data_IF_456037924253
#
_entry.id   IF_456037924253
#
_cell.length_a   1.000
_cell.length_b   1.000
_cell.length_c   1.000
_cell.angle_alpha   90.00
_cell.angle_beta   90.00
_cell.angle_gamma   90.00
#
_symmetry.space_group_name_H-M   'P 1'
#
loop_
_entity.id
_entity.type
_entity.pdbx_description
1 polymer ?
#
# COMPACT_ATOMS: atom_id res chain seq x y z
N UNK A 1 -30.02 -13.97 20.01
CA UNK A 1 -30.04 -12.44 18.75
C UNK A 1 -28.96 -13.50 18.03
N UNK A 2 -27.37 -13.71 18.50
CA UNK A 2 -26.42 -14.15 17.37
C UNK A 2 -26.58 -15.74 17.44
N UNK A 3 -27.41 -16.60 17.55
CA UNK A 3 -27.82 -17.71 17.01
C UNK A 3 -28.84 -17.55 15.84
N UNK A 4 -29.40 -16.95 15.44
CA UNK A 4 -30.26 -16.59 14.77
C UNK A 4 -29.57 -15.82 13.11
N UNK A 5 -28.31 -15.01 13.55
CA UNK A 5 -28.01 -14.32 12.76
C UNK A 5 -26.74 -15.07 12.66
N UNK A 6 -25.69 -16.02 12.90
CA UNK A 6 -25.21 -17.24 12.37
C UNK A 6 -25.71 -17.94 11.98
N UNK A 7 -26.37 -18.83 11.49
CA UNK A 7 -27.51 -19.61 11.02
C UNK A 7 -28.53 -18.58 9.58
N UNK A 8 -28.21 -17.63 9.56
CA UNK A 8 -28.74 -17.10 8.40
C UNK A 8 -27.63 -16.85 7.45
N UNK A 9 -26.34 -16.71 8.29
CA UNK A 9 -24.78 -17.09 7.34
C UNK A 9 -23.95 -17.76 7.00
N UNK A 10 -25.08 -19.18 7.55
CA UNK A 10 -24.38 -20.59 7.32
C UNK A 10 -25.64 -21.12 6.34
N UNK A 11 -26.54 -20.01 5.73
CA UNK A 11 -27.23 -20.29 4.98
C UNK A 11 -27.02 -19.54 3.40
N UNK A 12 -25.89 -18.87 3.80
CA UNK A 12 -25.79 -17.83 2.73
C UNK A 12 -24.24 -18.20 2.16
N UNK A 13 -23.17 -18.56 2.96
CA UNK A 13 -21.74 -18.49 3.33
C UNK A 13 -21.86 -20.21 3.16
N UNK A 14 -20.82 -20.99 2.13
CA UNK A 14 -21.13 -22.15 1.77
C UNK A 14 -19.63 -22.52 2.93
N UNK A 15 -19.32 -23.98 2.62
CA UNK A 15 -18.39 -25.30 3.95
C UNK A 15 -16.90 -24.15 4.21
N UNK A 16 -16.78 -23.87 5.60
CA UNK A 16 -15.33 -23.55 5.92
C UNK A 16 -15.29 -21.87 5.90
N UNK A 17 -16.48 -20.65 5.15
CA UNK A 17 -16.65 -19.45 5.03
C UNK A 17 -16.77 -18.73 5.73
N UNK A 18 -17.34 -19.42 7.19
CA UNK A 18 -17.90 -19.09 8.63
C UNK A 18 -16.92 -19.74 9.66
N UNK A 19 -16.28 -18.73 10.61
CA UNK A 19 -15.38 -19.06 11.35
C UNK A 19 -16.07 -18.36 12.79
N UNK A 20 -16.57 -20.10 13.63
CA UNK A 20 -17.13 -19.42 14.90
C UNK A 20 -16.19 -19.87 15.72
N UNK A 21 -15.29 -20.69 15.52
CA UNK A 21 -14.38 -21.55 16.58
C UNK A 21 -13.34 -20.25 17.37
N UNK A 22 -12.98 -19.97 18.35
CA UNK A 22 -12.37 -19.04 19.34
C UNK A 22 -11.15 -19.36 18.84
N UNK A 23 -10.36 -20.24 18.54
CA UNK A 23 -9.21 -20.17 18.28
C UNK A 23 -9.21 -20.00 16.63
N UNK A 24 -9.75 -19.94 15.64
CA UNK A 24 -9.51 -19.30 14.45
C UNK A 24 -10.06 -17.90 14.37
N UNK A 25 -10.78 -17.69 15.04
CA UNK A 25 -11.25 -15.96 15.40
C UNK A 25 -10.04 -15.07 15.74
N UNK A 26 -9.56 -15.92 16.53
CA UNK A 26 -8.38 -14.93 17.09
C UNK A 26 -7.05 -14.85 16.32
N UNK A 27 -7.08 -15.44 14.81
CA UNK A 27 -6.15 -14.77 13.70
C UNK A 27 -6.81 -13.64 13.35
N UNK A 28 -7.89 -13.42 13.15
CA UNK A 28 -8.57 -12.18 12.55
C UNK A 28 -8.59 -10.59 13.71
N UNK A 29 -8.57 -11.07 14.99
CA UNK A 29 -8.85 -10.05 15.93
C UNK A 29 -7.34 -9.14 16.32
N UNK A 30 -6.37 -8.63 15.27
CA UNK A 30 -5.60 -8.19 15.37
C UNK A 30 -4.99 -7.42 14.29
N UNK A 31 -4.16 -6.23 13.92
CA UNK A 31 -3.59 -5.98 12.80
C UNK A 31 -1.97 -5.82 12.88
N UNK A 32 -1.47 -5.17 12.10
CA UNK A 32 -0.24 -4.59 12.55
C UNK A 32 0.09 -3.18 13.71
N UNK A 33 -0.98 -2.97 14.22
CA UNK A 33 -0.87 -2.02 15.42
C UNK A 33 -0.85 -2.56 16.95
N UNK A 34 -1.04 -2.07 17.72
CA UNK A 34 -0.74 -2.06 19.20
C UNK A 34 -2.64 -3.38 19.53
N UNK A 35 -3.53 -3.14 19.01
CA UNK A 35 -4.67 -3.21 19.98
C UNK A 35 -5.06 -4.27 19.36
N UNK A 36 -5.80 -5.66 19.94
CA UNK A 36 -6.43 -6.71 19.94
C UNK A 36 -7.84 -6.24 19.89
N UNK A 37 -8.62 -7.54 19.55
CA UNK A 37 -10.10 -7.79 19.99
C UNK A 37 -10.00 -9.21 19.13
N UNK A 38 -11.48 -9.58 19.85
CA UNK A 38 -12.29 -11.17 19.49
C UNK A 38 -13.34 -10.46 18.63
N UNK A 39 -13.58 -11.13 17.85
CA UNK A 39 -14.72 -10.97 16.92
C UNK A 39 -15.92 -11.88 17.20
N UNK A 40 -17.34 -11.98 17.06
CA UNK A 40 -18.46 -12.94 17.13
C UNK A 40 -18.19 -14.20 16.14
N UNK A 41 -17.76 -13.80 14.70
CA UNK A 41 -17.64 -14.43 13.72
C UNK A 41 -16.44 -14.28 12.98
N UNK A 42 -15.79 -15.00 12.16
CA UNK A 42 -15.31 -14.35 10.55
C UNK A 42 -16.40 -14.54 9.39
N UNK A 43 -16.44 -14.25 8.55
CA UNK A 43 -17.39 -14.07 7.10
C UNK A 43 -15.97 -14.08 6.01
N UNK A 44 -15.63 -15.58 5.29
CA UNK A 44 -14.96 -15.20 3.93
C UNK A 44 -15.70 -15.76 2.66
N UNK A 45 -16.34 -14.89 2.22
CA UNK A 45 -16.68 -14.53 1.15
C UNK A 45 -15.94 -14.64 -0.11
N UNK A 46 -16.66 -15.67 -0.99
CA UNK A 46 -15.76 -15.38 -2.45
C UNK A 46 -16.66 -14.63 -3.44
N UNK A 47 -17.17 -14.16 -3.49
CA UNK A 47 -18.37 -13.39 -4.48
C UNK A 47 -19.44 -12.69 -3.92
N UNK A 48 -19.14 -11.46 -4.77
CA UNK A 48 -20.18 -10.12 -5.01
C UNK A 48 -21.11 -10.36 -4.06
N UNK A 49 -21.76 -11.56 -4.98
CA UNK A 49 -23.06 -11.98 -4.29
C UNK A 49 -22.95 -12.33 -1.91
N UNK A 50 -21.99 -13.30 -2.07
CA UNK A 50 -22.60 -13.31 -0.51
C UNK A 50 -21.61 -12.36 0.19
N UNK A 51 -20.91 -11.28 -0.35
CA UNK A 51 -20.81 -10.13 0.39
C UNK A 51 -22.03 -9.24 0.33
N UNK A 52 -22.80 -8.66 -0.32
CA UNK A 52 -24.38 -8.75 -0.63
C UNK A 52 -25.46 -9.00 0.46
N UNK A 53 -25.15 -10.38 0.51
CA UNK A 53 -26.02 -11.21 1.71
C UNK A 53 -25.64 -11.24 3.33
N UNK A 54 -23.97 -11.08 3.23
CA UNK A 54 -23.41 -10.72 4.58
C UNK A 54 -24.10 -9.74 5.08
N UNK A 55 -23.43 -8.63 4.53
CA UNK A 55 -23.63 -6.91 4.90
C UNK A 55 -25.51 -6.84 5.01
N UNK A 56 -26.69 -7.46 3.98
CA UNK A 56 -27.59 -7.07 4.64
C UNK A 56 -27.92 -7.65 6.04
N UNK A 57 -27.70 -9.27 6.28
CA UNK A 57 -27.45 -10.02 7.50
C UNK A 57 -27.15 -9.31 8.68
N UNK A 58 -26.04 -8.93 8.42
CA UNK A 58 -25.51 -7.52 9.79
C UNK A 58 -26.94 -6.31 9.52
N UNK A 59 -27.44 -5.40 8.45
CA UNK A 59 -28.14 -4.24 8.19
C UNK A 59 -29.13 -4.75 9.34
N UNK A 60 -29.83 -6.28 9.17
CA UNK A 60 -30.85 -6.83 9.80
C UNK A 60 -31.24 -6.64 11.02
N UNK A 61 -29.81 -7.82 11.77
CA UNK A 61 -29.65 -8.24 13.06
C UNK A 61 -28.60 -6.59 13.74
N UNK A 62 -28.69 -6.11 13.09
CA UNK A 62 -28.02 -4.54 13.22
C UNK A 62 -26.32 -5.05 14.28
N UNK A 63 -25.53 -6.40 14.07
CA UNK A 63 -24.44 -6.57 14.15
C UNK A 63 -23.11 -5.44 13.19
N UNK A 64 -22.28 -4.98 14.00
CA UNK A 64 -21.24 -4.45 13.45
C UNK A 64 -20.56 -5.12 12.60
N UNK A 65 -19.83 -4.69 11.31
CA UNK A 65 -18.94 -5.19 10.25
C UNK A 65 -17.97 -4.27 10.33
N UNK A 66 -16.86 -5.28 10.22
CA UNK A 66 -15.67 -4.39 10.20
C UNK A 66 -14.94 -5.23 8.78
N UNK A 67 -14.90 -4.90 7.72
CA UNK A 67 -14.00 -5.47 6.36
C UNK A 67 -12.61 -5.54 6.96
N UNK A 68 -12.25 -6.50 6.11
CA UNK A 68 -10.53 -6.82 6.56
C UNK A 68 -10.23 -7.35 4.98
N UNK A 69 -8.63 -6.96 4.86
CA UNK A 69 -7.77 -7.92 3.92
C UNK A 69 -6.97 -8.77 4.43
N UNK A 70 -5.95 -8.94 4.45
CA UNK A 70 -5.18 -9.34 5.17
C UNK A 70 -4.14 -8.70 6.68
N UNK A 71 -4.66 -8.12 7.28
CA UNK A 71 -4.50 -7.40 8.38
C UNK A 71 -3.40 -6.92 8.47
N UNK A 72 -2.64 -6.30 7.23
CA UNK A 72 -1.86 -5.65 7.35
C UNK A 72 -1.75 -4.43 7.85
N UNK A 73 -2.39 -3.73 8.29
CA UNK A 73 -2.75 -1.82 8.31
C UNK A 73 -2.27 -2.03 9.82
N UNK A 74 -1.60 -0.89 10.06
CA UNK A 74 -0.91 -0.16 11.74
C UNK A 74 -1.97 0.61 12.23
N UNK A 75 -3.35 1.09 11.96
CA UNK A 75 -4.12 2.14 12.58
C UNK A 75 -5.13 1.22 13.62
N UNK A 76 -5.27 -0.32 13.71
CA UNK A 76 -6.52 -0.99 14.29
C UNK A 76 -7.60 -0.56 13.32
N UNK A 77 -7.64 -0.33 12.63
CA UNK A 77 -9.01 -0.20 11.96
C UNK A 77 -9.60 -1.29 11.52
N UNK A 78 -8.92 -2.35 11.65
CA UNK A 78 -9.51 -3.69 11.52
C UNK A 78 -9.33 -4.61 12.41
N UNK A 79 -9.29 -3.86 13.43
CA UNK A 79 -9.44 -4.79 14.91
C UNK A 79 -10.95 -4.69 15.49
N UNK A 80 -11.86 -5.88 15.53
CA UNK A 80 -12.82 -6.09 16.19
C UNK A 80 -13.51 -5.01 17.34
N UNK A 81 -14.42 -4.06 16.96
CA UNK A 81 -15.25 -3.21 18.46
C UNK A 81 -15.03 -4.05 19.47
N UNK A 82 -15.69 -5.02 19.37
CA UNK A 82 -16.07 -5.81 20.61
C UNK A 82 -16.38 -7.36 20.18
N UNK A 83 -16.93 -7.94 20.84
CA UNK A 83 -17.27 -9.65 21.20
C UNK A 83 -18.77 -10.01 19.88
N UNK A 84 -19.04 -8.70 20.07
CA UNK A 84 -20.55 -8.43 18.72
C UNK A 84 -20.05 -8.46 17.98
N UNK A 85 -18.88 -7.75 17.00
CA UNK A 85 -18.86 -7.29 15.69
C UNK A 85 -18.29 -8.71 14.72
N UNK A 86 -19.00 -8.48 13.62
CA UNK A 86 -18.40 -9.34 12.41
C UNK A 86 -16.82 -8.68 11.77
N UNK A 87 -16.25 -9.67 11.41
CA UNK A 87 -15.25 -9.60 10.22
C UNK A 87 -15.69 -10.40 9.35
N UNK A 88 -15.71 -9.26 8.05
CA UNK A 88 -15.59 -9.41 6.40
C UNK A 88 -14.06 -9.93 5.86
N UNK A 89 -13.62 -10.77 6.05
CA UNK A 89 -12.55 -11.26 5.28
C UNK A 89 -12.36 -11.24 3.97
N UNK A 90 -12.00 -10.62 2.92
CA UNK A 90 -11.96 -10.77 1.25
C UNK A 90 -10.69 -11.64 0.70
N UNK A 91 -9.79 -12.18 1.84
CA UNK A 91 -8.73 -12.98 1.37
C UNK A 91 -9.41 -14.31 -0.01
N UNK A 92 -10.73 -14.45 -0.03
CA UNK A 92 -11.41 -15.75 -1.04
C UNK A 92 -11.26 -15.31 -2.01
N UNK A 93 -11.13 -13.76 -2.21
CA UNK A 93 -11.56 -12.83 -3.34
C UNK A 93 -10.78 -12.75 -4.15
N UNK A 94 -9.62 -13.99 -4.47
CA UNK A 94 -7.88 -13.55 -4.85
C UNK A 94 -7.85 -13.59 -6.70
N UNK A 95 -8.85 -13.52 -7.02
CA UNK A 95 -8.72 -13.40 -8.51
C UNK A 95 -8.90 -12.21 -9.28
N UNK A 96 -7.31 -12.36 -10.55
CA UNK A 96 -7.76 -11.58 -11.34
C UNK A 96 -9.09 -11.77 -12.06
N UNK A 97 -9.52 -10.73 -12.81
CA UNK A 97 -10.53 -11.48 -13.54
C UNK A 97 -10.43 -11.29 -14.91
N UNK A 98 -9.24 -9.89 -15.32
CA UNK A 98 -9.77 -9.26 -16.44
C UNK A 98 -7.99 -8.16 -16.53
N UNK A 99 -7.39 -8.51 -17.58
CA UNK A 99 -6.09 -7.74 -18.18
C UNK A 99 -6.12 -7.90 -19.39
N UNK A 100 -6.11 -5.96 -19.77
CA UNK A 100 -6.16 -5.84 -20.81
C UNK A 100 -5.04 -4.70 -21.54
N UNK A 101 -4.12 -5.17 -22.36
CA UNK A 101 -2.94 -4.58 -22.60
C UNK A 101 -3.34 -3.42 -22.96
N UNK A 102 -4.00 -3.32 -24.19
CA UNK A 102 -4.94 -2.30 -25.30
C UNK A 102 -5.44 -1.39 -24.62
N UNK A 103 -6.10 -1.49 -23.67
CA UNK A 103 -6.55 -0.22 -22.69
C UNK A 103 -6.26 0.19 -21.31
N UNK A 104 -4.82 -0.80 -20.79
CA UNK A 104 -3.84 -0.38 -19.70
C UNK A 104 -4.39 -0.32 -18.65
N UNK A 105 -5.53 -1.70 -18.28
CA UNK A 105 -6.29 -1.74 -17.62
C UNK A 105 -6.05 -3.60 -16.91
N UNK A 106 -6.70 -3.61 -15.47
CA UNK A 106 -6.92 -4.40 -14.86
C UNK A 106 -8.08 -4.56 -14.17
N UNK A 107 -9.15 -5.54 -13.78
CA UNK A 107 -9.89 -5.87 -12.96
C UNK A 107 -9.36 -7.08 -12.29
N UNK A 108 -10.00 -6.74 -11.10
CA UNK A 108 -9.18 -7.34 -9.67
C UNK A 108 -9.95 -7.59 -8.75
N UNK A 109 -10.13 -8.70 -8.07
CA UNK A 109 -10.87 -8.88 -6.38
C UNK A 109 -10.12 -8.70 -5.64
N UNK A 110 -10.63 -8.10 -4.74
CA UNK A 110 -10.03 -7.15 -3.35
C UNK A 110 -9.04 -7.78 -3.00
N UNK A 111 -9.38 -9.29 -2.60
CA UNK A 111 -8.20 -10.18 -2.01
C UNK A 111 -6.82 -10.91 -2.93
N UNK A 112 -6.63 -10.06 -3.91
CA UNK A 112 -5.42 -9.97 -5.06
C UNK A 112 -4.52 -9.22 -4.07
N UNK A 113 -3.49 -10.01 -3.51
CA UNK A 113 -1.98 -9.36 -3.02
C UNK A 113 -1.53 -8.58 -3.80
N UNK A 114 -0.95 -7.15 -3.43
CA UNK A 114 0.21 -6.36 -4.34
C UNK A 114 0.74 -7.45 -5.56
N UNK A 115 1.63 -7.69 -4.97
CA UNK A 115 2.70 -8.66 -5.65
C UNK A 115 2.11 -9.34 -6.59
N UNK A 116 1.24 -10.47 -6.72
CA UNK A 116 0.71 -10.67 -7.40
C UNK A 116 0.01 -9.50 -9.13
N UNK A 117 -0.58 -8.39 -8.79
CA UNK A 117 -0.86 -7.34 -9.38
C UNK A 117 0.08 -6.76 -10.39
N UNK A 118 1.63 -6.99 -9.25
CA UNK A 118 2.86 -6.44 -9.92
C UNK A 118 3.24 -7.49 -11.04
N UNK A 119 3.02 -8.56 -10.47
CA UNK A 119 3.77 -9.95 -11.05
C UNK A 119 2.68 -10.01 -12.63
N UNK A 120 1.88 -9.69 -12.57
CA UNK A 120 0.64 -9.85 -13.47
C UNK A 120 1.42 -8.67 -14.65
N UNK A 121 0.88 -7.59 -13.99
CA UNK A 121 1.27 -6.05 -15.23
C UNK A 121 2.62 -6.30 -15.65
N UNK A 122 3.47 -7.33 -14.83
CA UNK A 122 5.08 -7.31 -15.17
C UNK A 122 5.30 -7.94 -17.15
N UNK A 123 4.43 -9.10 -16.71
CA UNK A 123 4.49 -9.94 -17.21
C UNK A 123 4.08 -9.63 -18.76
N UNK A 124 3.62 -8.16 -19.11
CA UNK A 124 2.57 -7.47 -20.38
C UNK A 124 3.79 -5.95 -20.49
N UNK A 125 4.61 -5.80 -19.93
CA UNK A 125 5.29 -4.54 -20.05
C UNK A 125 4.70 -3.51 -18.67
N UNK A 126 3.79 -3.90 -17.79
CA UNK A 126 3.16 -2.56 -17.15
C UNK A 126 3.64 -2.77 -15.82
N UNK A 127 3.37 -2.11 -15.01
CA UNK A 127 3.03 -2.08 -13.72
C UNK A 127 1.90 -1.56 -13.11
N UNK A 128 1.43 -1.60 -11.70
CA UNK A 128 0.74 -0.76 -10.95
C UNK A 128 1.09 0.07 -10.14
N UNK A 129 1.19 1.60 -9.68
CA UNK A 129 2.05 2.03 -9.28
C UNK A 129 1.92 1.79 -7.71
N UNK A 130 0.69 1.85 -7.12
CA UNK A 130 1.20 2.00 -5.71
C UNK A 130 2.08 0.28 -5.38
N UNK A 131 3.09 0.61 -4.32
CA UNK A 131 4.11 -0.41 -3.85
C UNK A 131 4.57 -0.27 -2.66
N UNK A 132 3.42 -0.67 -1.59
CA UNK A 132 3.67 -0.59 -0.51
C UNK A 132 4.83 -1.70 0.30
N UNK A 133 5.33 -1.58 1.29
CA UNK A 133 6.48 -1.99 1.84
C UNK A 133 6.45 -3.69 2.42
N UNK A 134 4.60 -3.89 2.07
CA UNK A 134 4.09 -4.99 2.56
C UNK A 134 3.44 -5.76 1.31
N UNK A 135 3.73 -5.64 0.45
CA UNK A 135 3.35 -5.92 -0.76
C UNK A 135 2.95 -7.48 -1.46
N UNK A 136 3.93 -8.15 -0.64
CA UNK A 136 3.90 -9.51 -0.73
C UNK A 136 2.84 -10.32 0.28
N UNK A 137 2.17 -9.49 1.02
CA UNK A 137 0.89 -9.62 1.78
C UNK A 137 -0.20 -8.83 1.93
N UNK A 138 -0.14 -7.74 2.02
CA UNK A 138 -1.65 -6.56 1.64
C UNK A 138 -2.14 -7.04 -0.01
N UNK A 139 -2.98 -6.75 0.48
CA UNK A 139 -4.64 -6.88 -0.82
C UNK A 139 -4.10 -5.67 -1.32
N UNK A 140 -5.53 -5.73 -2.51
CA UNK A 140 -6.04 -4.44 -3.42
C UNK A 140 -6.82 -3.74 -2.65
N UNK A 141 -7.68 -4.69 -2.19
CA UNK A 141 -8.71 -4.03 -1.37
C UNK A 141 -8.50 -3.04 0.09
N UNK A 142 -7.14 -3.69 0.60
CA UNK A 142 -6.73 -3.02 1.46
C UNK A 142 -5.81 -1.47 1.41
N UNK A 143 -5.25 -2.03 0.10
CA UNK A 143 -4.39 -0.79 -0.50
C UNK A 143 -5.37 0.41 -0.97
N UNK A 144 -6.62 -0.04 -1.39
CA UNK A 144 -7.34 1.12 -1.71
C UNK A 144 -8.27 1.55 -0.95
N UNK A 145 -8.78 0.93 0.76
CA UNK A 145 -9.06 1.58 1.90
C UNK A 145 -8.14 2.07 2.39
N UNK A 146 -7.13 2.05 2.27
CA UNK A 146 -6.16 3.07 3.50
C UNK A 146 -6.10 4.31 2.65
N UNK A 147 -5.94 3.92 1.43
CA UNK A 147 -4.87 4.59 0.23
C UNK A 147 -3.30 4.72 0.40
N UNK A 148 -2.98 3.59 0.42
CA UNK A 148 -1.54 2.82 0.99
C UNK A 148 -0.72 3.01 -0.57
N UNK A 149 -0.14 3.86 -0.32
CA UNK A 149 1.22 4.02 -1.30
C UNK A 149 1.96 3.76 -1.48
N UNK A 150 3.63 4.01 -1.45
CA UNK A 150 4.94 3.54 -1.49
C UNK A 150 6.19 4.51 -1.92
N UNK A 151 7.48 4.29 -1.71
CA UNK A 151 7.76 5.18 -2.32
C UNK A 151 7.83 5.97 -3.87
N UNK A 152 7.05 4.94 -4.43
CA UNK A 152 6.97 5.50 -5.68
C UNK A 152 5.50 6.56 -6.08
N UNK A 153 5.23 6.95 -5.09
CA UNK A 153 4.16 7.95 -4.74
C UNK A 153 4.79 8.88 -5.41
N UNK A 154 6.02 9.55 -5.08
CA UNK A 154 6.32 10.69 -5.64
C UNK A 154 6.19 11.31 -7.04
N UNK A 155 6.24 10.03 -8.18
CA UNK A 155 6.43 10.24 -9.55
C UNK A 155 4.66 9.88 -9.98
N UNK A 156 4.38 8.92 -9.60
CA UNK A 156 2.99 8.15 -10.08
C UNK A 156 1.98 8.19 -9.44
N UNK A 157 2.00 8.87 -7.98
CA UNK A 157 0.62 9.11 -7.34
C UNK A 157 0.44 8.19 -6.67
N UNK A 158 -1.16 7.75 -5.89
CA UNK A 158 -1.26 7.16 -4.84
C UNK A 158 -2.41 6.04 -5.43
N UNK A 159 -2.65 4.74 -4.93
CA UNK A 159 -3.77 3.93 -5.04
C UNK A 159 -5.21 4.99 -5.57
N UNK A 160 -5.49 6.37 -5.33
CA UNK A 160 -6.53 7.24 -5.73
C UNK A 160 -6.47 8.01 -7.09
N UNK A 161 -4.94 7.89 -7.67
CA UNK A 161 -4.65 7.90 -9.02
C UNK A 161 -4.94 7.25 -9.65
N UNK A 162 -4.38 5.83 -9.41
CA UNK A 162 -4.23 4.54 -10.12
C UNK A 162 -5.64 3.77 -9.85
N UNK A 163 -6.76 4.30 -9.90
CA UNK A 163 -7.69 3.71 -10.07
C UNK A 163 -8.91 3.80 -10.65
N UNK A 164 -9.81 3.10 -11.85
CA UNK A 164 -10.16 3.60 -12.51
C UNK A 164 -12.10 3.66 -12.08
N UNK A 165 -12.29 2.57 -11.40
CA UNK A 165 -13.16 2.19 -11.13
C UNK A 165 -13.65 1.20 -9.71
N UNK A 166 -14.82 1.19 -9.44
CA UNK A 166 -14.70 0.14 -8.25
C UNK A 166 -16.05 -0.34 -8.53
N UNK A 167 -16.34 -1.97 -8.31
CA UNK A 167 -17.69 -2.39 -7.31
C UNK A 167 -17.59 -2.34 -5.93
N UNK A 168 -18.56 -2.20 -5.52
CA UNK A 168 -18.71 -2.26 -4.11
C UNK A 168 -19.92 -2.09 -3.33
N UNK A 169 -20.56 -2.65 -2.69
CA UNK A 169 -21.46 -2.96 -1.43
C UNK A 169 -21.69 -1.61 -0.30
N UNK A 170 -22.50 -1.10 -0.04
CA UNK A 170 -22.76 0.12 0.82
C UNK A 170 -23.47 -1.20 2.44
N UNK A 171 -23.37 0.31 3.26
CA UNK A 171 -24.36 -0.31 4.21
C UNK A 171 -25.36 -1.32 4.44
N UNK A 172 -26.38 -0.24 3.51
CA UNK A 172 -27.68 -1.33 3.39
C UNK A 172 -27.33 -2.38 2.20
N UNK A 173 -26.58 -2.73 2.04
CA UNK A 173 -26.30 -4.36 1.00
C UNK A 173 -26.98 -3.62 0.03
N UNK A 174 -26.77 -2.28 -0.74
CA UNK A 174 -26.79 -2.16 -1.94
C UNK A 174 -25.47 -2.42 -3.03
N UNK A 175 -25.31 -2.86 -3.84
CA UNK A 175 -24.60 -2.75 -5.58
C UNK A 175 -23.85 -1.52 -5.62
N UNK A 176 -22.75 -1.36 -5.87
CA UNK A 176 -22.83 0.11 -6.47
C UNK A 176 -21.30 -0.28 -7.43
N UNK A 177 -21.50 0.40 -8.30
CA UNK A 177 -20.41 0.87 -9.57
C UNK A 177 -20.12 2.29 -9.62
N UNK A 178 -18.85 2.27 -9.63
CA UNK A 178 -18.15 3.66 -9.79
C UNK A 178 -17.34 3.86 -10.40
N UNK A 179 -16.76 5.11 -11.16
CA UNK A 179 -15.85 5.75 -12.06
C UNK A 179 -15.72 4.90 -13.55
N UNK A 180 -14.68 4.60 -14.25
CA UNK A 180 -14.53 4.44 -15.84
C UNK A 180 -13.96 3.27 -15.70
N UNK A 181 -13.99 2.80 -17.47
CA UNK A 181 -13.21 1.79 -18.09
C UNK A 181 -11.57 2.44 -18.40
N UNK A 182 -12.10 4.01 -18.45
CA UNK A 182 -11.19 5.01 -19.76
C UNK A 182 -10.44 5.83 -18.90
N UNK A 183 -9.33 6.25 -19.61
CA UNK A 183 -8.54 7.09 -18.85
C UNK A 183 -9.17 8.63 -18.09
N UNK A 184 -10.19 9.23 -19.39
CA UNK A 184 -10.98 10.24 -18.78
C UNK A 184 -12.61 9.64 -18.79
N UNK A 185 -13.05 10.35 -17.64
CA UNK A 185 -14.49 10.17 -17.08
C UNK A 185 -14.92 11.38 -16.75
N UNK A 186 -16.13 11.99 -17.03
CA UNK A 186 -16.25 13.30 -16.79
C UNK A 186 -18.14 13.61 -16.57
N UNK A 187 -18.60 12.43 -16.89
CA UNK A 187 -20.09 12.36 -16.14
C UNK A 187 -20.54 11.96 -15.13
N UNK A 188 -20.85 12.67 -13.86
CA UNK A 188 -21.26 13.26 -12.52
C UNK A 188 -19.93 13.27 -11.45
N UNK A 189 -20.24 12.69 -9.99
CA UNK A 189 -19.23 12.39 -9.07
C UNK A 189 -18.38 11.31 -9.08
N UNK A 190 -17.01 12.13 -8.73
CA UNK A 190 -16.39 11.02 -8.84
C UNK A 190 -16.12 10.13 -7.47
N UNK A 191 -16.94 9.16 -7.12
CA UNK A 191 -17.27 8.52 -5.67
C UNK A 191 -16.03 7.15 -5.79
N UNK A 192 -15.62 7.09 -6.89
CA UNK A 192 -14.19 6.26 -6.76
C UNK A 192 -13.45 6.71 -5.95
N UNK A 193 -12.92 8.39 -6.09
CA UNK A 193 -12.12 8.62 -5.09
C UNK A 193 -12.79 9.01 -3.70
N UNK A 194 -14.23 9.31 -3.75
CA UNK A 194 -15.00 9.01 -2.52
C UNK A 194 -14.42 7.66 -1.22
N UNK A 195 -14.44 6.64 -2.16
CA UNK A 195 -14.76 5.45 -1.46
C UNK A 195 -13.01 4.84 -1.27
N UNK A 196 -11.91 5.36 -2.32
CA UNK A 196 -10.69 5.30 -1.46
C UNK A 196 -10.31 6.13 -0.41
N UNK A 197 -9.77 5.86 0.70
CA UNK A 197 -9.47 5.83 1.62
C UNK A 197 -10.41 6.60 2.69
N UNK A 198 -11.42 5.35 2.58
CA UNK A 198 -12.73 5.49 3.50
C UNK A 198 -12.34 4.35 4.44
N UNK A 199 -11.69 3.39 4.49
CA UNK A 199 -11.42 2.26 5.65
C UNK A 199 -12.34 1.34 5.59
N UNK A 200 -12.90 1.23 4.71
CA UNK A 200 -14.41 0.16 4.79
C UNK A 200 -15.54 0.77 5.26
N UNK A 201 -15.70 2.01 5.99
CA UNK A 201 -16.52 2.55 6.34
C UNK A 201 -17.90 3.41 5.67
N UNK A 202 -17.53 3.52 4.27
CA UNK A 202 -18.57 4.12 3.23
C UNK A 202 -19.25 2.52 2.55
N UNK A 203 -18.12 1.69 2.38
CA UNK A 203 -18.88 0.33 1.38
C UNK A 203 -17.43 -0.61 1.55
N UNK A 204 -18.14 -1.82 1.56
CA UNK A 204 -16.94 -3.46 1.31
C UNK A 204 -16.40 -3.26 -0.24
N UNK A 205 -15.85 -3.01 -0.51
CA UNK A 205 -15.19 -3.07 -2.02
C UNK A 205 -15.03 -4.37 -2.36
N UNK A 206 -15.68 -4.69 -3.43
CA UNK A 206 -15.97 -6.22 -4.25
C UNK A 206 -15.14 -6.22 -5.75
N UNK A 207 -14.74 -5.45 -6.31
CA UNK A 207 -13.88 -5.60 -7.64
C UNK A 207 -13.14 -3.69 -7.60
N UNK A 208 -12.34 -4.29 -8.44
CA UNK A 208 -11.46 -2.52 -8.47
C UNK A 208 -11.66 -2.79 -9.98
N UNK A 209 -11.20 -1.96 -10.68
CA UNK A 209 -10.37 -1.66 -12.09
C UNK A 209 -8.83 -0.99 -12.22
N UNK A 210 -8.04 -1.37 -12.03
CA UNK A 210 -6.72 -0.95 -11.80
C UNK A 210 -6.29 -0.22 -13.25
N UNK A 211 -5.88 1.45 -13.25
CA UNK A 211 -4.63 1.88 -14.04
C UNK A 211 -3.11 1.17 -14.12
N UNK A 212 -3.47 0.79 -14.98
CA UNK A 212 -1.84 0.27 -15.42
C UNK A 212 -1.03 1.25 -16.48
N UNK A 213 0.41 1.37 -15.73
CA UNK A 213 1.19 2.34 -16.13
C UNK A 213 2.52 1.61 -16.82
N UNK A 214 3.19 2.41 -18.02
CA UNK A 214 3.91 1.61 -18.95
C UNK A 214 5.52 1.35 -17.70
N UNK A 215 5.67 -0.30 -17.70
CA UNK A 215 7.12 -0.19 -17.33
C UNK A 215 8.23 0.34 -17.53
N UNK A 216 8.94 1.02 -17.18
CA UNK A 216 10.26 1.68 -17.77
C UNK A 216 11.07 1.10 -18.19
N UNK A 217 12.24 1.14 -18.82
CA UNK A 217 13.00 -0.35 -19.23
C UNK A 217 14.28 0.17 -18.08
N UNK A 218 14.75 1.25 -17.71
CA UNK A 218 15.94 1.06 -17.14
C UNK A 218 15.37 2.28 -16.02
N UNK A 219 16.40 1.86 -15.01
CA UNK A 219 16.76 2.73 -13.49
C UNK A 219 18.04 3.44 -13.21
N UNK A 220 18.01 3.96 -12.73
CA UNK A 220 19.18 4.69 -11.99
C UNK A 220 18.90 5.12 -10.10
N UNK A 221 19.96 4.86 -9.64
CA UNK A 221 20.12 4.98 -8.24
C UNK A 221 20.90 5.61 -7.61
N UNK A 222 20.84 6.48 -7.43
CA UNK A 222 22.03 8.00 -6.66
C UNK A 222 21.38 7.77 -4.89
N UNK A 223 22.74 7.76 -4.19
CA UNK A 223 23.17 7.83 -2.83
C UNK A 223 24.05 9.06 -2.99
N UNK A 224 23.27 9.74 -2.12
CA UNK A 224 23.69 10.70 -1.53
C UNK A 224 23.64 11.17 0.07
N UNK A 225 24.84 11.60 0.77
CA UNK A 225 24.89 11.31 1.96
C UNK A 225 25.61 12.97 2.44
N UNK A 226 24.94 13.04 3.37
CA UNK A 226 25.03 14.70 4.21
C UNK A 226 25.17 14.93 5.67
N UNK A 227 26.23 15.99 5.70
CA UNK A 227 26.72 16.27 7.49
C UNK A 227 24.97 16.20 8.48
N UNK A 228 24.23 16.46 7.69
CA UNK A 228 23.20 16.98 8.13
C UNK A 228 21.81 17.00 7.92
N UNK A 229 21.05 16.77 8.78
CA UNK A 229 19.37 16.66 8.15
C UNK A 229 18.92 17.85 7.59
N UNK A 230 19.37 19.24 7.21
CA UNK A 230 19.18 20.28 7.12
C UNK A 230 19.49 20.12 5.62
N UNK A 231 20.59 20.04 4.84
CA UNK A 231 21.39 20.33 4.30
C UNK A 231 20.48 19.12 3.26
N UNK A 232 20.21 18.22 3.58
CA UNK A 232 19.56 16.75 2.84
C UNK A 232 17.72 17.59 2.51
N UNK A 233 17.43 18.35 3.50
CA UNK A 233 15.98 18.89 3.17
C UNK A 233 16.55 19.60 2.33
N UNK A 234 17.55 20.84 2.37
CA UNK A 234 18.00 21.64 1.22
C UNK A 234 17.49 20.58 -0.34
N UNK A 235 18.44 19.72 0.11
CA UNK A 235 18.53 18.94 -1.72
C UNK A 235 17.35 18.72 -2.14
N UNK A 236 16.23 17.88 -0.81
CA UNK A 236 15.12 17.32 -1.54
C UNK A 236 14.50 18.71 -1.98
N UNK A 237 14.44 19.71 -1.38
CA UNK A 237 13.25 20.77 -2.05
C UNK A 237 14.14 21.19 -3.78
N UNK A 238 15.37 21.10 -3.57
CA UNK A 238 16.02 21.70 -5.02
C UNK A 238 16.04 20.44 -5.91
N UNK A 239 15.45 18.80 -5.61
CA UNK A 239 15.26 18.48 -6.80
C UNK A 239 13.81 18.34 -6.57
N UNK A 240 12.55 18.86 -5.96
CA UNK A 240 11.43 18.72 -5.91
C UNK A 240 11.13 19.78 -7.04
N UNK A 241 11.81 21.06 -6.78
CA UNK A 241 12.02 22.32 -7.68
C UNK A 241 11.67 22.01 -9.17
N UNK A 242 12.70 21.24 -9.53
CA UNK A 242 12.96 20.85 -11.11
C UNK A 242 12.05 20.16 -11.83
N UNK A 243 12.21 20.15 -13.25
CA UNK A 243 11.64 19.09 -14.18
C UNK A 243 11.73 17.28 -13.83
N UNK A 244 12.62 17.45 -13.69
CA UNK A 244 13.15 15.87 -13.41
C UNK A 244 12.57 15.07 -12.23
N UNK A 245 11.21 14.81 -11.76
CA UNK A 245 11.30 13.87 -10.96
C UNK A 245 11.49 12.97 -10.35
N UNK A 246 11.68 12.25 -9.52
CA UNK A 246 12.68 10.91 -9.05
C UNK A 246 11.60 10.18 -9.25
N UNK A 247 11.40 8.83 -9.57
CA UNK A 247 10.37 8.01 -9.22
C UNK A 247 10.64 7.68 -7.76
N UNK A 248 11.66 7.60 -6.76
CA UNK A 248 11.52 7.41 -5.40
C UNK A 248 12.76 8.63 -4.68
N UNK A 249 12.35 9.09 -3.67
CA UNK A 249 13.39 9.78 -2.70
C UNK A 249 13.48 9.81 -1.33
N UNK A 250 13.86 8.49 -1.04
CA UNK A 250 13.53 8.46 0.29
C UNK A 250 14.99 8.88 1.39
N UNK A 251 14.19 9.30 2.91
CA UNK A 251 15.23 9.95 3.64
C UNK A 251 15.52 9.01 4.82
N UNK A 252 16.94 9.20 5.16
CA UNK A 252 17.13 8.51 6.37
C UNK A 252 18.17 9.43 7.42
N UNK A 253 17.42 9.79 8.98
CA UNK A 253 18.73 10.43 9.47
C UNK A 253 19.77 9.33 10.10
N UNK A 254 20.72 10.03 10.90
CA UNK A 254 21.94 9.92 11.22
C UNK A 254 21.56 8.77 12.49
N UNK A 255 20.77 8.79 13.59
CA UNK A 255 20.10 8.00 14.07
C UNK A 255 19.24 6.43 13.47
N UNK A 256 18.54 7.09 12.38
CA UNK A 256 18.07 6.04 11.77
C UNK A 256 19.07 5.30 10.68
N UNK A 257 20.01 5.42 10.31
CA UNK A 257 21.17 4.78 9.87
C UNK A 257 22.13 4.38 10.63
N UNK A 258 22.13 4.62 12.05
CA UNK A 258 23.05 3.99 13.01
C UNK A 258 22.41 2.53 13.21
N UNK A 259 21.56 2.83 13.37
CA UNK A 259 20.30 1.72 13.83
C UNK A 259 20.31 0.63 12.52
N UNK A 260 19.84 1.09 11.29
CA UNK A 260 19.92 0.05 10.52
C UNK A 260 21.27 -0.39 10.00
N UNK A 261 22.60 -0.09 10.45
CA UNK A 261 23.60 -0.41 9.88
C UNK A 261 23.55 -1.65 11.15
N UNK A 262 23.39 -2.04 12.47
CA UNK A 262 23.48 -2.99 12.99
C UNK A 262 22.95 -4.21 12.21
N UNK A 263 22.14 -4.26 11.51
CA UNK A 263 21.35 -5.45 11.04
C UNK A 263 21.84 -5.78 9.34
N UNK A 264 21.95 -4.36 8.65
CA UNK A 264 22.39 -4.39 7.53
C UNK A 264 23.61 -3.35 7.22
N UNK A 265 24.91 -3.48 7.45
CA UNK A 265 25.96 -2.60 7.45
C UNK A 265 25.75 -2.49 5.84
N UNK A 266 26.55 -1.06 6.03
CA UNK A 266 26.97 0.04 4.65
C UNK A 266 27.92 0.66 4.68
N UNK A 267 28.78 0.51 3.60
CA UNK A 267 29.95 1.25 3.35
C UNK A 267 29.72 2.77 2.81
N UNK A 268 29.18 3.74 4.14
CA UNK A 268 29.02 4.90 4.10
C UNK A 268 30.24 5.85 4.39
N UNK A 269 30.27 6.40 4.36
CA UNK A 269 31.65 8.00 4.61
C UNK A 269 31.54 8.22 5.97
N UNK A 270 32.60 8.71 6.72
CA UNK A 270 32.74 9.45 7.97
C UNK A 270 32.23 10.18 7.52
N UNK A 271 30.75 10.73 9.03
CA UNK A 271 30.39 12.05 8.62
C UNK A 271 29.25 11.81 8.05
N UNK A 272 28.54 10.80 8.20
CA UNK A 272 27.41 10.35 7.48
C UNK A 272 26.48 10.79 8.49
N UNK A 273 25.77 12.33 8.67
CA UNK A 273 24.15 12.55 8.77
C UNK A 273 23.40 12.05 9.03
N UNK A 274 22.97 12.28 7.61
CA UNK A 274 22.09 11.47 7.01
C UNK A 274 22.28 10.85 5.55
N UNK A 275 20.99 10.24 4.67
CA UNK A 275 21.26 9.46 3.76
C UNK A 275 19.77 10.01 3.14
N UNK A 276 19.96 10.42 1.68
CA UNK A 276 19.08 10.60 0.41
C UNK A 276 19.51 9.11 -0.60
N UNK A 277 18.39 8.51 -0.69
CA UNK A 277 18.25 7.14 -1.75
C UNK A 277 17.09 8.15 -2.99
N UNK A 278 17.89 7.96 -3.84
CA UNK A 278 16.91 8.91 -5.48
C UNK A 278 17.19 7.71 -5.94
N UNK A 279 15.81 7.64 -6.74
CA UNK A 279 15.71 6.52 -8.00
C UNK A 279 15.15 7.80 -8.87
N UNK A 280 15.79 7.09 -10.15
CA UNK A 280 15.05 7.63 -11.47
C UNK A 280 15.24 6.57 -12.76
N UNK A 281 13.74 6.70 -13.04
CA UNK A 281 13.36 5.34 -13.94
C UNK A 281 13.21 6.16 -15.89
N UNK A 282 13.89 5.50 -16.81
CA UNK A 282 13.15 6.26 -17.88
C UNK A 282 13.91 5.28 -19.11
N UNK A 283 14.25 5.55 -20.61
CA UNK A 283 14.74 5.42 -21.53
C UNK A 283 15.92 5.24 -20.95
N UNK A 284 17.16 4.34 -21.49
CA UNK A 284 18.66 3.95 -21.16
C UNK A 284 19.14 4.93 -21.54
N UNK A 285 18.82 6.00 -23.07
CA UNK A 285 19.48 6.91 -23.80
C UNK A 285 19.10 8.57 -22.84
N UNK A 286 18.28 8.41 -22.40
CA UNK A 286 18.02 9.63 -21.23
C UNK A 286 18.34 9.45 -19.97
N UNK A 287 18.74 8.12 -19.24
CA UNK A 287 18.82 8.11 -18.37
C UNK A 287 19.64 8.57 -17.23
N UNK A 288 21.14 8.79 -18.09
CA UNK A 288 22.19 9.51 -17.34
C UNK A 288 22.69 11.20 -17.45
N UNK A 289 21.41 11.86 -18.21
CA UNK A 289 21.14 12.86 -18.50
C UNK A 289 20.29 13.27 -17.07
N UNK A 290 19.36 12.26 -16.86
CA UNK A 290 18.28 12.53 -15.95
C UNK A 290 18.80 12.28 -14.46
N UNK A 291 19.90 11.16 -14.14
CA UNK A 291 20.65 10.94 -13.19
C UNK A 291 21.51 12.22 -13.10
N UNK A 292 22.12 13.31 -13.81
CA UNK A 292 23.13 14.11 -13.92
C UNK A 292 22.14 15.45 -13.26
N UNK A 293 20.98 15.18 -13.64
CA UNK A 293 20.44 16.31 -13.40
C UNK A 293 19.66 16.83 -11.99
N UNK A 294 19.77 16.02 -11.57
CA UNK A 294 19.20 15.15 -10.21
C UNK A 294 20.73 15.33 -9.15
N UNK A 295 21.74 14.96 -9.68
CA UNK A 295 23.02 15.12 -8.94
C UNK A 295 23.40 16.42 -8.72
N UNK A 296 23.27 17.10 -9.65
CA UNK A 296 23.52 19.08 -9.78
C UNK A 296 22.34 19.53 -8.78
N UNK A 297 21.21 19.26 -9.07
CA UNK A 297 20.18 19.54 -8.05
C UNK A 297 20.66 18.98 -6.48
N UNK A 298 20.97 17.79 -5.94
CA UNK A 298 21.39 17.73 -5.18
C UNK A 298 22.52 18.18 -4.44
N UNK A 299 23.56 18.96 -5.16
CA UNK A 299 24.65 19.33 -5.01
C UNK A 299 24.25 20.79 -4.07
N UNK A 300 24.58 21.09 -2.69
CA UNK A 300 23.78 21.57 -1.67
C UNK A 300 25.58 21.71 -0.55
N UNK A 301 25.55 23.17 -0.17
CA UNK A 301 26.05 22.85 1.32
C UNK A 301 26.55 21.80 2.33
N UNK A 302 26.74 21.50 2.52
CA UNK A 302 26.94 19.71 3.43
C UNK A 302 26.78 19.19 2.64
N UNK A 303 27.01 18.42 1.30
CA UNK A 303 27.08 17.07 1.07
C UNK A 303 28.41 16.34 1.13
N UNK A 304 28.31 15.86 1.66
CA UNK A 304 29.50 14.89 2.11
C UNK A 304 29.63 13.63 0.88
N UNK A 305 28.67 13.35 0.11
CA UNK A 305 29.48 12.27 -1.00
C UNK A 305 27.88 12.25 -1.71
N UNK A 306 27.71 12.47 -3.07
CA UNK A 306 27.07 11.70 -4.03
C UNK A 306 27.93 10.53 -4.43
N UNK A 307 26.93 9.37 -5.43
CA UNK A 307 27.65 8.61 -5.92
C UNK A 307 25.87 7.70 -6.60
N UNK A 308 26.14 7.21 -7.70
CA UNK A 308 25.54 6.47 -8.67
C UNK A 308 25.87 4.94 -8.58
N UNK A 309 24.80 4.18 -8.52
CA UNK A 309 25.10 2.61 -7.99
C UNK A 309 25.58 2.21 -8.69
N UNK A 310 26.53 1.16 -9.02
CA UNK A 310 27.25 0.47 -10.19
C UNK A 310 26.69 -0.53 -10.51
N UNK A 311 25.62 -1.41 -10.08
CA UNK A 311 24.43 -1.94 -10.41
C UNK A 311 24.01 -2.61 -9.29
N UNK A 312 23.15 -3.79 -9.79
CA UNK A 312 21.68 -4.26 -8.81
C UNK A 312 22.07 -4.49 -7.82
N UNK A 313 23.05 -5.04 -7.69
CA UNK A 313 23.86 -5.57 -5.84
C UNK A 313 23.65 -4.18 -5.35
N UNK A 314 24.72 -2.88 -5.61
CA UNK A 314 24.84 -1.83 -4.94
C UNK A 314 23.12 -1.75 -4.59
N UNK A 315 21.91 -1.92 -5.67
CA UNK A 315 21.27 -1.14 -5.65
C UNK A 315 20.39 -1.78 -4.02
N UNK A 316 20.58 -3.13 -4.58
CA UNK A 316 19.64 -3.86 -3.23
C UNK A 316 20.18 -4.09 -1.86
N UNK A 317 21.61 -3.54 -1.78
CA UNK A 317 21.79 -3.55 -0.61
C UNK A 317 21.63 -2.04 -0.14
N UNK A 318 21.12 -1.48 -0.65
CA UNK A 318 20.81 0.36 -0.37
C UNK A 318 19.28 0.45 -0.17
N UNK A 319 18.73 -0.43 -0.61
CA UNK A 319 17.03 -0.94 -0.11
C UNK A 319 17.20 -1.58 1.05
N UNK A 320 18.03 -2.82 0.88
CA UNK A 320 18.09 -3.39 2.29
C UNK A 320 18.20 -2.92 3.84
N UNK A 321 19.27 -1.82 3.58
CA UNK A 321 19.48 -0.61 4.52
C UNK A 321 17.61 0.06 5.09
N UNK A 322 17.52 0.93 4.36
CA UNK A 322 16.12 1.10 4.23
C UNK A 322 15.39 0.15 4.48
N UNK A 323 15.21 -0.99 4.47
CA UNK A 323 14.16 -1.93 5.03
C UNK A 323 14.09 -2.15 6.24
N UNK A 324 15.54 -3.04 6.53
CA UNK A 324 15.93 -3.08 7.73
C UNK A 324 15.80 -2.10 9.00
N UNK A 325 15.25 -0.68 8.44
CA UNK A 325 14.76 0.22 9.74
C UNK A 325 13.70 0.30 10.51
N UNK A 326 12.57 -0.52 9.83
CA UNK A 326 11.36 -1.16 10.31
C UNK A 326 11.32 -2.12 11.19
N UNK A 327 11.98 -3.03 11.12
CA UNK A 327 12.82 -4.30 12.12
C UNK A 327 13.16 -3.96 13.71
N UNK A 328 14.18 -2.86 13.04
CA UNK A 328 14.79 -2.23 14.09
C UNK A 328 14.70 -1.64 15.12
N UNK A 329 13.75 -0.88 14.82
CA UNK A 329 13.00 0.56 15.80
C UNK A 329 12.37 -0.40 16.58
N UNK A 330 12.11 -1.73 15.97
CA UNK A 330 10.95 -2.39 17.14
C UNK A 330 12.03 -3.23 18.61
N UNK A 331 13.28 -2.98 18.45
CA UNK A 331 14.12 -3.46 19.16
C UNK A 331 14.44 -2.43 20.43
N UNK A 332 14.55 -0.97 19.86
CA UNK A 332 15.03 -0.32 20.56
C UNK A 332 14.08 0.44 22.06
N UNK A 333 12.64 0.28 21.80
CA UNK A 333 12.22 0.47 22.98
C UNK A 333 10.28 -0.15 23.28
N UNK A 334 10.29 -0.81 24.18
CA UNK A 334 9.13 -1.77 24.52
C UNK A 334 7.70 -0.53 24.19
N UNK A 335 8.03 0.96 24.25
CA UNK A 335 6.84 1.85 23.83
C UNK A 335 6.90 3.00 22.99
N UNK A 336 7.91 2.37 21.85
CA UNK A 336 7.40 2.94 20.70
C UNK A 336 6.27 3.52 20.02
N UNK A 337 6.02 4.45 20.13
CA UNK A 337 5.23 5.11 19.24
C UNK A 337 5.75 5.68 17.11
N UNK A 338 4.88 5.36 16.89
CA UNK A 338 4.99 5.17 15.65
C UNK A 338 4.39 6.75 14.71
N UNK A 339 4.51 7.32 14.67
CA UNK A 339 4.00 9.06 13.65
C UNK A 339 4.10 9.27 12.36
N UNK A 340 2.78 9.16 11.38
CA UNK A 340 3.21 8.74 9.73
C UNK A 340 2.60 10.10 9.64
N UNK A 341 3.67 11.23 8.90
CA UNK A 341 3.00 12.46 9.09
C UNK A 341 3.16 12.99 7.42
N UNK A 342 2.63 14.34 7.13
CA UNK A 342 3.21 14.65 6.11
C UNK A 342 3.01 16.22 6.41
N UNK A 343 4.37 16.92 5.98
CA UNK A 343 4.18 18.36 5.74
C UNK A 343 4.46 18.68 4.37
N UNK A 344 4.63 20.23 3.59
CA UNK A 344 5.23 20.65 2.53
C UNK A 344 6.59 20.07 2.82
N UNK A 345 7.28 20.34 1.36
CA UNK A 345 8.51 20.01 1.47
C UNK A 345 9.13 21.56 0.95
#
# INVERSE_FOLDING_TARGET
MHTAFLAQLESVLGAGQLLTDPADRRAYGYDNSTLQGQPLAVALPDSHRQVVDVVRACNEHRIPLIARGQGTGTTGATVPLDEDSLVLSTQRMDRILELDRDDRLMVVQPGVTNQAVQEAAARQGFFWPPDPTSAAVCTVGGNLAYNSAGPRAVKYGTPRENTLGLRAVTGSGDSLRTGTRTSKGVVGYDLTRLLIGSEGTLAVITEATLRLTPLLPARRTLRAVYRDMHSAACAVANIMAQPVTPCALEFMDGKAIALAQEDAPADLPAGAGTLLMIEVDGFEDQLEELAAHLIEAARVEGLVEIRQARDDDEVRALWQVRKALSPALRRVAPKKINEDVVVPV
#
